data_IF_067078650000
#
_entry.id   IF_067078650000
#
_cell.length_a   1.000
_cell.length_b   1.000
_cell.length_c   1.000
_cell.angle_alpha   90.00
_cell.angle_beta   90.00
_cell.angle_gamma   90.00
#
_symmetry.space_group_name_H-M   'P 1'
#
loop_
_entity.id
_entity.type
_entity.pdbx_description
1 polymer ?
#
# COMPACT_ATOMS: atom_id res chain seq x y z
N UNK A 1 -33.59 3.56 19.82
CA UNK A 1 -35.32 4.13 19.53
C UNK A 1 -34.91 5.80 19.69
N UNK A 2 -34.82 6.18 18.61
CA UNK A 2 -35.01 7.91 18.67
C UNK A 2 -35.14 8.35 17.19
N UNK A 3 -35.87 7.91 16.29
CA UNK A 3 -36.58 7.94 14.94
C UNK A 3 -36.99 9.31 15.26
N UNK A 4 -36.90 10.06 14.25
CA UNK A 4 -37.81 10.78 13.64
C UNK A 4 -37.25 11.69 12.08
N UNK A 5 -37.66 11.06 11.02
CA UNK A 5 -37.72 11.53 9.56
C UNK A 5 -37.87 13.00 9.67
N UNK A 6 -36.66 13.92 8.82
CA UNK A 6 -37.19 15.42 8.11
C UNK A 6 -37.69 14.99 7.06
N UNK A 7 -39.04 15.17 6.60
CA UNK A 7 -39.46 14.69 5.41
C UNK A 7 -39.30 16.18 4.21
N UNK A 8 -39.75 15.88 3.51
CA UNK A 8 -39.97 16.41 1.96
C UNK A 8 -38.87 18.08 1.24
N UNK A 9 -38.69 17.51 0.11
CA UNK A 9 -38.51 18.49 -1.38
C UNK A 9 -39.45 19.96 -0.82
N UNK A 10 -38.42 20.56 -1.85
CA UNK A 10 -38.83 20.50 -3.32
C UNK A 10 -37.99 20.64 -4.18
N UNK A 11 -37.52 19.99 -5.35
CA UNK A 11 -37.93 20.76 -6.74
C UNK A 11 -37.44 21.73 -7.19
N UNK A 12 -36.73 21.62 -8.71
CA UNK A 12 -36.53 22.81 -9.56
C UNK A 12 -35.31 22.90 -9.35
N UNK A 13 -34.45 22.86 -10.68
CA UNK A 13 -33.21 23.35 -10.84
C UNK A 13 -32.71 23.00 -12.00
N UNK A 14 -33.57 23.39 -13.53
CA UNK A 14 -32.92 22.90 -15.18
C UNK A 14 -31.75 24.06 -15.06
N UNK A 15 -30.58 23.75 -14.87
CA UNK A 15 -29.86 24.40 -15.81
C UNK A 15 -29.17 24.46 -17.14
N UNK A 16 -29.50 25.27 -17.87
CA UNK A 16 -29.75 24.71 -19.43
C UNK A 16 -28.21 25.36 -19.65
N UNK A 17 -27.65 24.46 -21.15
CA UNK A 17 -26.38 24.84 -21.92
C UNK A 17 -25.81 26.19 -21.95
N UNK A 18 -24.79 26.62 -21.96
CA UNK A 18 -24.34 27.66 -22.84
C UNK A 18 -23.08 26.67 -23.43
N UNK A 19 -23.17 26.88 -24.15
CA UNK A 19 -22.01 26.74 -25.23
C UNK A 19 -21.15 27.87 -25.86
N UNK A 20 -19.77 27.63 -25.15
CA UNK A 20 -18.80 28.83 -25.56
C UNK A 20 -17.76 28.39 -25.65
N UNK A 21 -17.24 28.24 -26.89
CA UNK A 21 -16.00 27.97 -27.35
C UNK A 21 -14.67 28.88 -26.98
N UNK A 22 -14.39 28.92 -26.12
CA UNK A 22 -12.53 29.82 -26.37
C UNK A 22 -11.60 28.84 -26.06
N UNK A 23 -10.82 28.53 -27.61
CA UNK A 23 -9.97 27.35 -27.93
C UNK A 23 -8.84 28.32 -26.44
N UNK A 24 -7.97 27.15 -25.41
CA UNK A 24 -6.81 27.69 -24.97
C UNK A 24 -6.38 26.49 -24.54
N UNK A 25 -5.39 26.17 -26.17
CA UNK A 25 -3.77 25.34 -25.96
C UNK A 25 -3.83 24.45 -24.19
N UNK A 26 -4.18 23.28 -24.99
CA UNK A 26 -3.54 21.72 -24.05
C UNK A 26 -2.56 22.09 -23.29
N UNK A 27 -2.40 21.67 -22.06
CA UNK A 27 -1.61 20.90 -21.78
C UNK A 27 -1.81 19.41 -21.24
N UNK A 28 -1.32 18.51 -22.35
CA UNK A 28 -1.53 17.24 -22.24
C UNK A 28 0.13 16.83 -21.87
N UNK A 29 0.53 16.56 -20.50
CA UNK A 29 0.29 15.51 -20.15
C UNK A 29 0.10 15.26 -18.29
N UNK A 30 0.30 13.94 -17.70
CA UNK A 30 -0.59 12.31 -17.94
C UNK A 30 -1.58 12.12 -17.09
N UNK A 31 -2.77 11.55 -17.95
CA UNK A 31 -2.86 10.17 -17.03
C UNK A 31 -2.42 10.18 -15.80
N UNK A 32 -3.68 9.85 -15.73
CA UNK A 32 -3.89 9.03 -13.74
C UNK A 32 -3.29 7.38 -14.44
N UNK A 33 -1.67 7.90 -14.01
CA UNK A 33 -1.11 6.71 -13.36
C UNK A 33 -1.12 7.61 -11.95
N UNK A 34 -2.10 7.08 -10.91
CA UNK A 34 -2.23 7.60 -9.55
C UNK A 34 -0.62 7.11 -9.26
N UNK A 35 0.30 7.68 -8.75
CA UNK A 35 1.55 7.19 -8.29
C UNK A 35 1.14 7.63 -6.93
N UNK A 36 0.88 7.09 -5.46
CA UNK A 36 0.61 7.50 -4.10
C UNK A 36 2.40 7.22 -3.79
N UNK A 37 3.07 8.49 -4.28
CA UNK A 37 4.05 8.12 -3.47
C UNK A 37 3.94 9.36 -2.49
N UNK A 38 3.08 9.15 -1.46
CA UNK A 38 2.86 9.34 -0.13
C UNK A 38 3.84 8.60 0.91
N UNK A 39 4.84 9.00 1.21
CA UNK A 39 5.76 8.45 2.06
C UNK A 39 4.66 7.90 3.52
N UNK A 40 3.79 6.60 3.23
CA UNK A 40 3.19 5.98 4.21
C UNK A 40 4.78 5.15 4.53
N UNK A 41 4.74 4.64 5.68
CA UNK A 41 5.99 3.89 6.24
C UNK A 41 4.92 2.76 5.85
N UNK A 42 5.45 1.97 4.52
CA UNK A 42 5.26 0.25 3.97
C UNK A 42 6.02 -0.41 5.75
N UNK A 43 4.62 -0.71 6.02
CA UNK A 43 4.62 -1.81 7.67
C UNK A 43 5.45 -2.81 7.08
N UNK A 44 6.73 -3.46 6.72
CA UNK A 44 7.33 -4.42 6.50
C UNK A 44 7.09 -5.41 7.74
N UNK A 45 7.22 -6.87 7.30
CA UNK A 45 6.81 -7.89 8.48
C UNK A 45 8.44 -8.31 8.72
N UNK A 46 9.40 -7.12 8.38
CA UNK A 46 10.54 -8.09 8.65
C UNK A 46 11.45 -6.63 8.82
N UNK A 47 12.78 -6.77 9.47
CA UNK A 47 14.09 -5.39 9.85
C UNK A 47 14.93 -5.98 8.91
N UNK A 48 14.81 -7.08 8.91
CA UNK A 48 16.22 -7.64 7.86
C UNK A 48 15.89 -8.56 6.34
N UNK A 49 17.10 -8.73 5.62
CA UNK A 49 16.37 -9.37 4.40
C UNK A 49 16.89 -10.89 4.56
N UNK A 50 15.45 -11.69 4.18
CA UNK A 50 14.88 -13.03 4.44
C UNK A 50 15.93 -13.65 3.94
N UNK A 51 16.51 -13.17 2.98
CA UNK A 51 17.72 -14.24 2.01
C UNK A 51 18.87 -14.43 2.76
N UNK A 52 20.06 -12.98 2.66
CA UNK A 52 20.92 -12.65 3.00
C UNK A 52 21.12 -12.00 4.20
N UNK A 53 20.53 -11.64 5.03
CA UNK A 53 19.90 -11.18 6.33
C UNK A 53 20.95 -9.71 6.34
N UNK A 54 20.93 -9.12 5.31
CA UNK A 54 21.39 -7.41 5.37
C UNK A 54 20.14 -6.54 5.82
N UNK A 55 19.61 -5.12 5.74
CA UNK A 55 18.77 -4.47 6.12
C UNK A 55 17.39 -4.65 5.15
N UNK A 56 16.65 -3.97 5.73
CA UNK A 56 15.54 -4.18 4.33
C UNK A 56 15.04 -2.93 4.09
N UNK A 57 15.30 -3.05 2.82
CA UNK A 57 14.55 -1.50 2.19
C UNK A 57 13.31 -1.55 2.17
N UNK A 58 12.42 -0.62 2.43
CA UNK A 58 10.94 -0.64 2.36
C UNK A 58 10.38 0.12 1.03
N UNK A 59 11.53 0.42 0.10
CA UNK A 59 11.20 0.75 -1.10
C UNK A 59 11.54 -1.18 -1.95
N UNK A 60 12.09 -1.72 -1.78
CA UNK A 60 12.38 -3.55 -2.24
C UNK A 60 11.42 -4.43 -1.72
N UNK A 61 10.25 -3.92 -1.84
CA UNK A 61 8.77 -4.90 -1.18
C UNK A 61 8.67 -6.05 -2.06
N UNK A 62 7.80 -7.61 -2.01
CA UNK A 62 6.99 -8.31 -2.28
C UNK A 62 6.11 -8.23 -1.02
N UNK A 63 4.37 -8.42 -1.87
CA UNK A 63 3.24 -9.12 -0.94
C UNK A 63 3.89 -11.12 -1.47
N UNK A 64 3.85 -11.33 0.01
CA UNK A 64 3.44 -12.74 0.20
C UNK A 64 2.98 -13.33 1.33
N UNK A 65 2.18 -13.95 1.26
CA UNK A 65 1.18 -14.36 2.24
C UNK A 65 0.33 -12.97 2.89
N UNK A 66 -0.66 -12.22 2.09
CA UNK A 66 -0.88 -11.36 2.77
C UNK A 66 -0.22 -10.02 3.60
N UNK A 67 1.25 -10.29 3.69
CA UNK A 67 2.43 -9.85 4.45
C UNK A 67 3.24 -8.92 3.13
N UNK A 68 3.38 -7.46 3.75
CA UNK A 68 4.64 -7.24 3.01
C UNK A 68 6.28 -7.38 3.72
N UNK A 69 6.65 -8.44 2.77
CA UNK A 69 8.06 -8.50 2.75
C UNK A 69 9.07 -7.75 2.28
N UNK A 70 10.31 -6.97 3.14
CA UNK A 70 11.09 -6.27 2.42
C UNK A 70 12.32 -6.82 2.13
N UNK A 71 12.73 -6.64 1.15
CA UNK A 71 14.68 -7.08 1.13
C UNK A 71 15.69 -6.02 0.98
N UNK A 72 16.93 -6.41 1.17
CA UNK A 72 18.00 -5.58 1.22
C UNK A 72 18.66 -5.07 -0.62
N UNK A 73 18.29 -5.52 -1.84
CA UNK A 73 18.51 -5.26 -3.10
C UNK A 73 17.55 -5.74 -3.76
N UNK A 74 16.77 -4.98 -5.09
CA UNK A 74 16.44 -5.81 -5.78
C UNK A 74 16.27 -7.28 -6.73
N UNK A 75 17.75 -7.91 -6.36
CA UNK A 75 18.20 -9.47 -6.87
C UNK A 75 17.37 -10.08 -5.91
N UNK A 76 16.72 -9.60 -4.80
CA UNK A 76 16.59 -10.47 -4.17
C UNK A 76 15.06 -11.20 -4.37
N UNK A 77 14.21 -10.45 -5.30
CA UNK A 77 13.04 -10.33 -5.53
C UNK A 77 12.76 -11.63 -6.22
N UNK A 78 13.36 -12.02 -7.61
CA UNK A 78 13.99 -13.42 -8.05
C UNK A 78 13.81 -14.01 -7.20
N UNK A 79 15.23 -14.43 -6.65
CA UNK A 79 15.66 -15.23 -5.47
C UNK A 79 14.31 -15.62 -4.97
N UNK A 80 13.68 -14.53 -4.31
CA UNK A 80 12.65 -15.27 -3.61
C UNK A 80 11.33 -15.74 -3.86
N UNK A 81 11.07 -15.41 -5.26
CA UNK A 81 10.42 -15.87 -6.31
C UNK A 81 10.22 -17.50 -6.71
N UNK A 82 11.98 -18.20 -7.16
CA UNK A 82 12.48 -19.29 -6.89
C UNK A 82 12.44 -19.99 -5.73
N UNK A 83 11.72 -19.53 -4.91
CA UNK A 83 11.84 -20.53 -3.54
C UNK A 83 10.66 -20.98 -3.61
N UNK A 84 10.71 -22.15 -2.85
CA UNK A 84 8.93 -22.82 -2.53
C UNK A 84 8.38 -22.52 -1.38
N UNK A 85 7.24 -22.23 -0.75
CA UNK A 85 6.70 -21.44 -0.35
C UNK A 85 7.11 -21.88 1.11
N UNK A 86 7.52 -23.26 1.60
CA UNK A 86 7.93 -23.69 2.56
C UNK A 86 9.58 -23.22 2.86
N UNK A 87 10.39 -22.99 2.06
CA UNK A 87 11.55 -22.35 2.29
C UNK A 87 11.25 -20.55 2.50
N UNK A 88 10.46 -19.87 1.47
CA UNK A 88 9.98 -18.82 1.87
C UNK A 88 9.61 -18.60 3.59
N UNK A 89 8.71 -18.96 3.89
CA UNK A 89 8.15 -19.41 5.39
C UNK A 89 9.48 -19.26 6.52
N UNK A 90 10.46 -20.45 6.15
CA UNK A 90 11.50 -19.84 6.80
C UNK A 90 12.45 -19.29 6.81
N UNK A 91 12.80 -18.99 5.92
CA UNK A 91 13.78 -17.27 5.80
C UNK A 91 12.91 -16.37 6.01
N UNK A 92 11.52 -15.92 6.25
CA UNK A 92 10.93 -15.29 7.03
C UNK A 92 11.00 -14.90 8.38
N UNK A 93 10.25 -16.51 8.78
CA UNK A 93 10.16 -16.26 10.35
C UNK A 93 11.60 -16.01 10.71
N UNK A 94 12.80 -15.96 10.30
CA UNK A 94 14.38 -16.05 10.60
C UNK A 94 14.58 -14.54 11.02
N UNK A 95 14.21 -13.96 9.59
CA UNK A 95 13.86 -12.70 9.43
C UNK A 95 12.91 -11.44 10.68
N UNK A 96 11.95 -13.00 11.48
CA UNK A 96 10.74 -11.92 11.70
C UNK A 96 11.38 -12.25 13.01
N UNK A 97 11.97 -12.81 13.69
CA UNK A 97 12.52 -13.19 15.15
C UNK A 97 13.34 -12.21 15.67
N UNK A 98 13.55 -11.53 14.99
CA UNK A 98 13.77 -9.90 16.12
C UNK A 98 12.79 -9.18 16.10
N UNK A 99 11.33 -9.20 15.74
CA UNK A 99 10.05 -8.29 15.73
C UNK A 99 9.37 -8.77 16.64
N UNK A 100 9.03 -10.02 16.99
CA UNK A 100 8.17 -10.64 17.60
C UNK A 100 8.32 -10.31 19.24
N UNK A 101 8.92 -9.18 19.86
CA UNK A 101 8.63 -8.72 20.98
C UNK A 101 8.17 -7.31 20.85
N UNK A 102 7.91 -6.62 19.98
CA UNK A 102 7.28 -5.72 19.87
C UNK A 102 5.71 -5.20 19.81
N UNK A 103 4.55 -6.65 20.30
CA UNK A 103 3.68 -6.25 20.45
C UNK A 103 2.84 -7.26 21.08
N UNK A 104 3.63 -7.43 21.98
CA UNK A 104 3.05 -8.38 23.40
C UNK A 104 3.71 -7.04 25.20
N UNK A 105 4.00 -5.75 24.94
CA UNK A 105 4.27 -4.70 25.48
C UNK A 105 2.90 -3.85 25.45
N UNK A 106 1.80 -4.07 26.08
CA UNK A 106 0.67 -3.06 25.84
C UNK A 106 -0.39 -3.91 26.78
N UNK A 107 -0.24 -3.83 28.01
CA UNK A 107 -0.41 -4.31 29.28
C UNK A 107 0.15 -3.52 30.48
N UNK A 108 -1.29 -2.95 31.26
CA UNK A 108 -0.67 -2.11 32.16
C UNK A 108 -0.70 -0.45 32.17
#
# INVERSE_FOLDING_TARGET
MKIRPFLALPAAGLFALAAGCAVETEPVPPADAEAPATTEAVALVNETCPLMGGDADPAVTTEWNGQTVGFCCAQCIPEWQELTEEEKAEKLAAAQAGETQNAMDGDA
#
